data_IF_189714424147
#
_entry.id   IF_189714424147
#
_cell.length_a   1.000
_cell.length_b   1.000
_cell.length_c   1.000
_cell.angle_alpha   90.00
_cell.angle_beta   90.00
_cell.angle_gamma   90.00
#
_symmetry.space_group_name_H-M   'P 1'
#
loop_
_entity.id
_entity.type
_entity.pdbx_description
1 polymer ?
#
# COMPACT_ATOMS: atom_id res chain seq x y z
N UNK A 1 -4.43 -50.97 -0.28
CA UNK A 1 -5.68 -50.62 -0.99
C UNK A 1 -6.49 -50.02 0.08
N UNK A 2 -6.60 -48.43 0.30
CA UNK A 2 -7.68 -46.99 1.02
C UNK A 2 -7.58 -47.17 2.28
N UNK A 3 -6.49 -46.55 2.25
CA UNK A 3 -6.45 -45.06 3.63
C UNK A 3 -7.36 -44.09 3.37
N UNK A 4 -8.15 -44.09 4.18
CA UNK A 4 -9.40 -42.79 4.42
C UNK A 4 -8.21 -41.27 4.62
N UNK A 5 -8.34 -40.68 3.74
CA UNK A 5 -8.31 -39.38 4.27
C UNK A 5 -9.23 -38.50 5.29
N UNK A 6 -9.17 -38.73 6.11
CA UNK A 6 -9.62 -38.38 7.44
C UNK A 6 -9.30 -36.94 7.74
N UNK A 7 -10.08 -35.41 7.87
CA UNK A 7 -9.71 -33.95 7.52
C UNK A 7 -9.31 -34.14 9.18
N UNK A 8 -7.64 -33.43 9.49
CA UNK A 8 -7.67 -33.23 11.47
C UNK A 8 -8.71 -31.96 11.33
N UNK A 9 -8.76 -31.56 12.44
CA UNK A 9 -9.31 -30.76 13.22
C UNK A 9 -9.10 -29.42 12.95
N UNK A 10 -7.84 -29.09 12.03
CA UNK A 10 -7.64 -27.90 11.64
C UNK A 10 -8.18 -27.59 10.47
N UNK A 11 -8.16 -28.94 9.43
CA UNK A 11 -8.84 -28.89 8.17
C UNK A 11 -10.36 -28.35 8.20
N UNK A 12 -11.07 -28.52 9.39
CA UNK A 12 -12.73 -28.30 9.54
C UNK A 12 -12.43 -27.19 9.67
N UNK A 13 -11.52 -26.13 11.11
CA UNK A 13 -11.71 -25.01 11.22
C UNK A 13 -11.32 -24.01 10.14
N UNK A 14 -10.45 -24.49 9.11
CA UNK A 14 -9.85 -23.50 8.28
C UNK A 14 -11.30 -23.73 6.67
N UNK A 15 -11.80 -24.95 6.81
CA UNK A 15 -13.12 -24.50 5.80
C UNK A 15 -14.21 -23.87 6.85
N UNK A 16 -14.43 -23.84 7.54
CA UNK A 16 -15.59 -23.28 8.32
C UNK A 16 -15.16 -21.79 8.58
N UNK A 17 -13.91 -21.51 7.98
CA UNK A 17 -13.82 -19.88 8.30
C UNK A 17 -13.57 -19.19 7.15
N UNK A 18 -13.50 -20.51 5.56
CA UNK A 18 -14.32 -20.16 4.28
C UNK A 18 -15.40 -19.90 4.22
N UNK A 19 -15.86 -21.21 5.16
CA UNK A 19 -17.53 -20.85 4.87
C UNK A 19 -18.32 -19.79 5.73
N UNK A 20 -17.25 -19.22 6.65
CA UNK A 20 -18.22 -18.03 7.23
C UNK A 20 -17.20 -16.83 6.56
N UNK A 21 -17.00 -16.69 5.80
CA UNK A 21 -16.27 -15.62 4.49
C UNK A 21 -17.09 -15.74 3.30
N UNK A 22 -17.89 -17.11 2.74
CA UNK A 22 -18.77 -17.13 2.22
C UNK A 22 -19.88 -17.09 2.28
N UNK A 23 -20.48 -16.73 3.70
CA UNK A 23 -21.59 -16.11 4.01
C UNK A 23 -21.95 -15.20 4.54
N UNK A 24 -20.95 -13.92 3.93
CA UNK A 24 -21.32 -12.69 4.29
C UNK A 24 -21.61 -12.42 2.93
N UNK A 25 -22.95 -12.36 3.14
CA UNK A 25 -23.79 -12.25 1.93
C UNK A 25 -23.15 -11.14 0.61
N UNK A 26 -23.08 -11.42 -0.27
CA UNK A 26 -22.43 -10.27 -1.20
C UNK A 26 -23.46 -9.28 -1.31
N UNK A 27 -25.04 -10.03 -1.54
CA UNK A 27 -25.94 -8.71 -1.65
C UNK A 27 -26.13 -7.30 -0.67
N UNK A 28 -25.61 -7.86 0.75
CA UNK A 28 -25.48 -6.88 1.88
C UNK A 28 -24.40 -5.24 1.44
N UNK A 29 -23.48 -6.02 0.95
CA UNK A 29 -22.18 -5.10 0.59
C UNK A 29 -22.72 -4.17 -0.78
N UNK A 30 -23.74 -4.75 -1.63
CA UNK A 30 -23.91 -4.05 -2.69
C UNK A 30 -25.73 -3.15 -2.39
N UNK A 31 -25.99 -3.32 -1.41
CA UNK A 31 -27.56 -2.77 -1.42
C UNK A 31 -27.66 -1.22 -0.39
N UNK A 32 -26.97 -0.60 -0.46
CA UNK A 32 -26.53 0.40 0.49
C UNK A 32 -27.14 1.78 0.05
N UNK A 33 -27.16 1.46 -1.74
CA UNK A 33 -27.44 3.19 -2.33
C UNK A 33 -28.85 3.18 -2.89
N UNK A 34 -29.55 2.51 -2.68
CA UNK A 34 -31.09 2.21 -3.68
C UNK A 34 -32.06 3.22 -2.57
N UNK A 35 -31.30 4.35 -1.18
CA UNK A 35 -32.24 5.00 -0.85
C UNK A 35 -31.42 6.59 -0.16
N UNK A 36 -31.42 7.09 -1.98
CA UNK A 36 -31.45 8.87 -1.38
C UNK A 36 -31.84 9.00 -3.08
N UNK A 37 -33.11 9.98 -2.67
CA UNK A 37 -33.99 10.36 -3.68
C UNK A 37 -33.33 11.04 -4.66
N UNK A 38 -33.92 11.04 -5.98
CA UNK A 38 -33.49 12.18 -7.64
C UNK A 38 -33.42 11.66 -8.49
N UNK A 39 -34.74 11.93 -9.25
CA UNK A 39 -34.98 11.61 -10.06
C UNK A 39 -34.10 11.15 -11.39
N UNK A 40 -33.55 10.39 -11.56
CA UNK A 40 -32.46 9.91 -13.09
C UNK A 40 -32.27 8.36 -13.06
N UNK A 41 -32.84 7.48 -14.19
CA UNK A 41 -32.02 6.12 -14.34
C UNK A 41 -30.74 6.13 -14.23
N UNK A 42 -30.23 6.29 -13.46
CA UNK A 42 -28.32 6.12 -13.81
C UNK A 42 -28.23 4.56 -13.71
N UNK A 43 -28.49 4.34 -15.02
CA UNK A 43 -28.01 2.67 -15.49
C UNK A 43 -27.12 2.26 -15.19
N UNK A 44 -26.51 1.68 -14.45
CA UNK A 44 -25.15 1.15 -13.80
C UNK A 44 -25.18 -0.24 -14.81
N UNK A 45 -23.59 0.26 -15.08
CA UNK A 45 -22.70 -0.63 -15.70
C UNK A 45 -23.10 -2.03 -15.22
N UNK A 46 -23.08 -2.98 -16.45
CA UNK A 46 -23.93 -4.16 -16.73
C UNK A 46 -22.09 -5.10 -15.44
N UNK A 47 -22.69 -5.83 -14.44
CA UNK A 47 -21.87 -6.58 -13.94
C UNK A 47 -20.21 -7.04 -14.57
N UNK A 48 -20.84 -8.04 -15.73
CA UNK A 48 -19.99 -8.46 -16.47
C UNK A 48 -18.54 -7.80 -16.92
N UNK A 49 -18.56 -5.92 -17.16
CA UNK A 49 -17.68 -5.24 -17.22
C UNK A 49 -16.60 -4.54 -16.06
N UNK A 50 -16.97 -5.61 -14.64
CA UNK A 50 -16.08 -5.62 -13.91
C UNK A 50 -15.06 -6.83 -13.97
N UNK A 51 -15.26 -8.20 -14.91
CA UNK A 51 -14.55 -9.34 -15.09
C UNK A 51 -12.66 -8.68 -15.80
N UNK A 52 -12.90 -8.16 -16.38
CA UNK A 52 -11.20 -7.68 -16.70
C UNK A 52 -10.71 -7.06 -15.31
N UNK A 53 -11.46 -6.73 -14.56
CA UNK A 53 -10.24 -6.10 -13.32
C UNK A 53 -10.49 -7.51 -12.10
N UNK A 54 -11.85 -7.80 -12.18
CA UNK A 54 -11.36 -9.17 -11.25
C UNK A 54 -9.97 -10.21 -11.64
N UNK A 55 -10.70 -10.22 -12.91
CA UNK A 55 -9.11 -11.49 -13.60
C UNK A 55 -7.86 -10.28 -13.30
N UNK A 56 -7.34 -9.27 -13.53
CA UNK A 56 -6.40 -8.46 -13.21
C UNK A 56 -6.20 -8.85 -11.90
N UNK A 57 -6.99 -8.66 -10.78
CA UNK A 57 -6.37 -8.81 -9.60
C UNK A 57 -6.64 -10.47 -8.76
N UNK A 58 -7.15 -11.49 -9.78
CA UNK A 58 -6.22 -12.83 -9.45
C UNK A 58 -5.09 -13.01 -10.08
N UNK A 59 -4.43 -12.42 -11.60
CA UNK A 59 -3.83 -12.93 -11.91
C UNK A 59 -2.51 -12.39 -11.15
N UNK A 60 -2.53 -10.92 -10.65
CA UNK A 60 -1.46 -9.97 -9.67
C UNK A 60 -1.45 -11.53 -8.26
N UNK A 61 -2.29 -11.64 -7.91
CA UNK A 61 -2.03 -12.70 -6.82
C UNK A 61 -1.51 -14.27 -7.04
N UNK A 62 -1.45 -14.52 -8.29
CA UNK A 62 -1.25 -15.83 -8.48
C UNK A 62 -0.45 -16.16 -9.61
N UNK A 63 0.13 -15.03 -10.08
CA UNK A 63 1.01 -14.74 -11.19
C UNK A 63 2.56 -14.91 -10.40
N UNK A 64 3.13 -14.24 -9.38
CA UNK A 64 4.08 -14.31 -8.93
C UNK A 64 4.52 -15.72 -8.52
N UNK A 65 3.57 -16.41 -8.22
CA UNK A 65 3.60 -18.02 -7.19
C UNK A 65 3.25 -19.07 -8.31
N UNK A 66 2.36 -19.19 -9.04
CA UNK A 66 2.15 -20.08 -10.02
C UNK A 66 2.68 -19.89 -11.25
N UNK A 67 2.98 -18.76 -12.14
CA UNK A 67 3.42 -18.40 -13.22
C UNK A 67 5.14 -17.21 -13.36
N UNK A 68 5.49 -17.14 -12.31
CA UNK A 68 6.65 -15.83 -12.34
C UNK A 68 7.33 -15.17 -13.65
N UNK A 69 8.03 -16.17 -14.72
CA UNK A 69 8.81 -16.20 -15.28
C UNK A 69 7.95 -14.94 -16.74
N UNK A 70 6.50 -16.14 -16.65
CA UNK A 70 5.40 -15.69 -17.99
C UNK A 70 4.65 -13.71 -17.31
N UNK A 71 4.98 -14.58 -15.81
CA UNK A 71 3.85 -12.53 -15.56
C UNK A 71 4.86 -11.68 -15.28
N UNK A 72 6.28 -11.83 -15.03
CA UNK A 72 7.40 -10.76 -15.16
C UNK A 72 7.37 -10.05 -16.28
N UNK A 73 7.01 -10.79 -17.68
CA UNK A 73 7.45 -10.83 -18.96
C UNK A 73 6.53 -9.43 -19.30
N UNK A 74 5.00 -10.41 -19.10
CA UNK A 74 3.61 -9.83 -19.28
C UNK A 74 2.73 -8.83 -18.65
N UNK A 75 3.17 -8.95 -17.35
CA UNK A 75 2.05 -8.27 -16.17
C UNK A 75 1.80 -6.28 -17.07
N UNK A 76 2.67 -5.68 -17.78
CA UNK A 76 2.73 -4.75 -18.53
C UNK A 76 1.80 -4.98 -19.50
N UNK A 77 1.79 -5.81 -20.58
CA UNK A 77 0.67 -6.15 -21.36
C UNK A 77 -0.52 -6.17 -21.28
N UNK A 78 -0.55 -7.29 -20.20
CA UNK A 78 -1.73 -7.87 -19.81
C UNK A 78 -2.45 -6.98 -18.96
N UNK A 79 -1.95 -5.80 -18.04
CA UNK A 79 -2.74 -4.80 -17.38
C UNK A 79 -3.09 -3.98 -18.59
N UNK A 80 -2.30 -3.17 -19.58
CA UNK A 80 -2.74 -2.53 -20.54
C UNK A 80 -4.13 -2.63 -21.65
N UNK A 81 -3.46 -4.17 -21.81
CA UNK A 81 -4.75 -5.09 -22.92
C UNK A 81 -6.38 -4.70 -21.95
N UNK A 82 -6.03 -5.64 -21.15
CA UNK A 82 -7.32 -5.35 -19.69
C UNK A 82 -8.03 -3.92 -19.66
N UNK A 83 -7.65 -3.44 -19.39
CA UNK A 83 -7.82 -2.14 -19.35
C UNK A 83 -8.21 -1.36 -20.44
N UNK A 84 -7.30 -1.15 -21.78
CA UNK A 84 -7.86 -0.86 -22.63
C UNK A 84 -9.17 -1.11 -23.18
N UNK A 85 -9.32 -2.58 -22.65
CA UNK A 85 -10.44 -3.27 -23.24
C UNK A 85 -11.51 -2.28 -22.62
N UNK A 86 -11.19 -2.62 -21.27
CA UNK A 86 -12.73 -1.19 -20.16
C UNK A 86 -12.90 -0.08 -20.64
N UNK A 87 -11.57 0.67 -21.12
CA UNK A 87 -11.74 1.97 -21.18
C UNK A 87 -12.35 2.57 -22.43
N UNK A 88 -12.05 1.46 -23.03
CA UNK A 88 -12.87 1.41 -24.58
C UNK A 88 -14.54 1.22 -24.81
N UNK A 89 -14.32 0.19 -24.20
CA UNK A 89 -16.05 -0.16 -23.90
C UNK A 89 -17.09 1.55 -22.98
N UNK A 90 -16.07 1.64 -21.91
CA UNK A 90 -16.59 2.98 -21.39
C UNK A 90 -16.67 4.06 -22.44
N UNK A 91 -15.93 4.23 -23.02
CA UNK A 91 -15.70 5.47 -23.89
C UNK A 91 -16.53 5.42 -25.44
N UNK A 92 -16.91 4.13 -26.10
CA UNK A 92 -17.88 4.23 -26.92
C UNK A 92 -19.52 3.72 -26.49
N UNK A 93 -19.59 3.26 -25.50
CA UNK A 93 -20.69 2.72 -25.09
C UNK A 93 -21.17 3.41 -23.88
N UNK A 94 -20.62 3.87 -23.26
CA UNK A 94 -21.48 4.90 -21.99
C UNK A 94 -21.66 6.25 -22.43
N UNK A 95 -23.19 7.34 -22.14
CA UNK A 95 -23.05 8.42 -21.90
C UNK A 95 -22.65 9.24 -21.10
N UNK A 96 -21.20 10.37 -21.79
CA UNK A 96 -20.24 10.89 -20.92
C UNK A 96 -19.16 9.74 -20.46
N UNK A 97 -18.97 8.95 -21.32
CA UNK A 97 -17.04 7.78 -20.62
C UNK A 97 -16.41 8.05 -21.02
N UNK A 98 -16.19 9.18 -21.76
CA UNK A 98 -15.08 9.91 -22.20
C UNK A 98 -14.44 10.84 -20.96
N UNK A 99 -15.60 11.82 -20.21
CA UNK A 99 -15.05 13.13 -19.47
C UNK A 99 -15.33 11.64 -17.85
N UNK A 100 -15.41 10.17 -17.56
CA UNK A 100 -15.34 9.69 -16.80
C UNK A 100 -13.88 9.22 -16.99
N UNK A 101 -13.80 8.63 -17.90
CA UNK A 101 -12.18 8.30 -18.47
C UNK A 101 -10.87 9.06 -18.05
N UNK A 102 -11.39 10.49 -18.27
CA UNK A 102 -10.39 11.82 -18.66
C UNK A 102 -10.22 12.09 -16.61
N UNK A 103 -11.40 12.42 -15.97
CA UNK A 103 -11.67 12.12 -14.61
C UNK A 103 -10.79 11.22 -13.37
N UNK A 104 -11.04 9.88 -14.10
CA UNK A 104 -10.29 9.00 -13.37
C UNK A 104 -8.59 8.69 -13.78
N UNK A 105 -7.92 9.50 -15.14
CA UNK A 105 -7.18 9.26 -15.44
C UNK A 105 -6.46 10.66 -14.29
N UNK A 106 -6.91 11.56 -14.22
CA UNK A 106 -6.55 12.85 -13.13
C UNK A 106 -6.30 12.01 -12.01
N UNK A 107 -7.39 11.44 -11.56
CA UNK A 107 -6.92 10.67 -10.48
C UNK A 107 -5.75 9.30 -10.41
N UNK A 108 -5.45 8.38 -11.48
CA UNK A 108 -4.72 7.74 -11.85
C UNK A 108 -3.21 8.78 -11.30
N UNK A 109 -3.12 9.55 -12.43
CA UNK A 109 -1.78 10.73 -12.42
C UNK A 109 -1.34 11.26 -10.89
N UNK A 110 -2.70 11.55 -10.23
CA UNK A 110 -2.63 12.01 -8.88
C UNK A 110 -1.68 11.01 -8.00
N UNK A 111 -2.63 9.95 -8.12
CA UNK A 111 -1.96 8.52 -7.10
C UNK A 111 -0.65 8.44 -7.67
N UNK A 112 -0.30 8.07 -8.94
CA UNK A 112 1.07 7.90 -9.07
C UNK A 112 2.10 8.71 -8.50
N UNK A 113 1.72 9.71 -8.89
CA UNK A 113 2.47 10.34 -8.89
C UNK A 113 3.00 10.85 -7.11
N UNK A 114 2.11 10.86 -6.25
CA UNK A 114 2.43 10.40 -4.82
C UNK A 114 3.17 9.67 -4.49
N UNK A 115 2.48 8.16 -4.83
CA UNK A 115 3.92 6.76 -4.60
C UNK A 115 4.69 6.99 -4.83
N UNK A 116 4.72 7.57 -6.21
CA UNK A 116 6.36 7.70 -6.56
C UNK A 116 7.52 8.57 -5.85
N UNK A 117 7.00 9.44 -5.40
CA UNK A 117 7.78 10.26 -4.69
C UNK A 117 7.69 10.15 -3.50
N UNK A 118 6.57 9.24 -2.94
CA UNK A 118 7.02 8.71 -1.38
C UNK A 118 8.45 7.50 -0.97
N UNK A 119 8.24 6.92 -2.38
CA UNK A 119 8.94 5.78 -2.67
C UNK A 119 10.16 6.14 -3.11
N UNK A 120 10.96 7.24 -3.61
CA UNK A 120 11.61 7.84 -3.88
C UNK A 120 12.86 8.43 -2.86
N UNK A 121 11.67 9.75 -2.41
CA UNK A 121 11.96 10.00 -1.07
C UNK A 121 12.80 9.06 -0.08
N UNK A 122 11.90 7.94 1.05
CA UNK A 122 11.08 7.07 1.48
C UNK A 122 13.04 6.65 1.37
N UNK A 123 13.35 5.78 -0.47
CA UNK A 123 14.20 5.10 -0.42
C UNK A 123 15.69 6.05 -0.07
N UNK A 124 15.64 7.18 0.13
CA UNK A 124 17.05 7.87 -0.15
C UNK A 124 17.49 8.34 1.35
N UNK A 125 16.54 7.70 2.50
CA UNK A 125 16.47 7.84 3.87
C UNK A 125 17.34 6.28 4.22
N UNK A 126 18.30 5.70 4.94
CA UNK A 126 18.21 4.56 5.35
C UNK A 126 18.93 4.26 6.58
N UNK A 127 17.89 3.63 7.42
CA UNK A 127 18.32 3.53 8.76
C UNK A 127 18.31 2.15 9.58
N UNK A 128 19.96 2.22 10.18
CA UNK A 128 20.32 1.07 10.73
C UNK A 128 20.17 0.74 12.34
N UNK A 129 19.87 0.02 12.87
CA UNK A 129 19.73 -0.24 14.30
C UNK A 129 20.60 -1.63 14.96
N UNK A 130 21.26 -0.90 15.31
CA UNK A 130 22.81 -1.88 16.11
C UNK A 130 22.40 -2.78 17.11
N UNK A 131 20.89 -3.43 17.45
CA UNK A 131 20.05 -4.31 17.57
C UNK A 131 19.67 -5.33 17.36
N UNK A 132 19.82 -6.39 18.28
CA UNK A 132 19.41 -7.73 17.70
C UNK A 132 17.51 -7.73 17.81
N UNK A 133 17.19 -8.21 17.33
CA UNK A 133 15.88 -8.46 17.46
C UNK A 133 15.20 -9.25 18.09
N UNK A 134 14.32 -8.93 19.08
CA UNK A 134 13.83 -9.57 20.36
C UNK A 134 12.07 -9.66 19.93
N UNK A 135 11.39 -9.81 20.96
CA UNK A 135 9.68 -9.93 20.77
C UNK A 135 9.50 -8.63 21.05
N UNK A 136 9.57 -8.04 22.07
CA UNK A 136 9.75 -6.48 22.29
C UNK A 136 9.95 -5.70 21.48
N UNK A 137 11.28 -5.68 21.05
CA UNK A 137 12.06 -4.83 19.77
C UNK A 137 10.88 -4.71 18.32
N UNK A 138 10.93 -6.06 18.27
CA UNK A 138 9.81 -6.11 16.93
C UNK A 138 8.56 -5.55 16.81
N UNK A 139 7.71 -5.70 17.80
CA UNK A 139 6.48 -5.26 18.41
C UNK A 139 6.42 -4.17 18.42
N UNK A 140 7.64 -3.24 19.66
CA UNK A 140 7.60 -2.12 19.09
C UNK A 140 7.98 -1.32 17.86
N UNK A 141 8.53 -1.79 16.88
CA UNK A 141 9.32 -1.11 15.84
C UNK A 141 7.92 -1.45 14.31
N UNK A 142 7.22 -2.54 14.50
CA UNK A 142 6.18 -2.82 13.72
C UNK A 142 4.73 -2.07 14.12
N UNK A 143 4.64 -1.39 15.74
CA UNK A 143 3.52 -0.71 16.37
C UNK A 143 4.45 0.85 15.61
N UNK A 144 5.53 1.37 15.62
CA UNK A 144 6.02 2.37 15.41
C UNK A 144 6.18 2.66 13.77
N UNK A 145 6.08 1.72 13.34
CA UNK A 145 5.74 1.39 11.73
C UNK A 145 4.67 1.90 11.06
N UNK A 146 3.42 1.54 11.98
CA UNK A 146 2.08 1.40 11.58
C UNK A 146 1.60 2.73 11.74
N UNK A 147 2.01 3.53 13.16
CA UNK A 147 1.85 4.96 13.03
C UNK A 147 2.55 5.86 11.83
N UNK A 148 4.00 5.55 11.39
CA UNK A 148 4.84 5.88 10.30
C UNK A 148 4.06 6.06 8.90
N UNK A 149 3.31 5.20 9.20
CA UNK A 149 2.65 4.69 7.70
C UNK A 149 1.39 5.49 7.71
N UNK A 150 0.94 6.37 8.90
CA UNK A 150 -0.15 7.34 8.78
C UNK A 150 0.23 8.50 8.28
N UNK A 151 1.63 8.86 8.40
CA UNK A 151 2.31 10.12 8.29
C UNK A 151 2.96 9.97 6.81
N UNK A 152 3.33 8.79 6.67
CA UNK A 152 4.81 9.03 5.05
C UNK A 152 4.28 7.48 4.30
N UNK A 153 2.74 7.27 4.65
CA UNK A 153 2.28 6.35 3.54
C UNK A 153 2.12 4.64 3.70
N UNK A 154 2.06 4.00 3.74
CA UNK A 154 2.55 1.84 3.67
C UNK A 154 3.75 2.08 3.02
N UNK A 155 3.95 3.00 1.44
CA UNK A 155 4.96 2.62 1.17
C UNK A 155 6.01 3.05 1.42
N UNK A 156 6.00 4.42 2.04
CA UNK A 156 7.40 4.78 2.61
C UNK A 156 7.46 4.64 3.58
N UNK A 157 6.84 3.95 4.54
CA UNK A 157 6.92 3.25 6.25
C UNK A 157 7.65 1.94 5.56
N UNK A 158 7.23 1.30 4.83
CA UNK A 158 7.54 -0.25 4.58
C UNK A 158 9.09 0.35 3.64
N UNK A 159 9.01 1.27 2.79
CA UNK A 159 10.22 0.88 2.46
C UNK A 159 11.75 1.59 3.15
N UNK A 160 11.10 2.32 4.39
CA UNK A 160 12.14 2.47 5.18
C UNK A 160 12.38 1.66 6.46
N UNK A 161 11.43 0.79 6.83
CA UNK A 161 11.38 -0.28 7.95
C UNK A 161 11.96 -1.66 7.90
N UNK A 162 11.51 -2.44 6.48
CA UNK A 162 11.87 -3.52 5.66
C UNK A 162 12.99 -3.70 6.11
N UNK A 163 13.71 -3.02 5.62
CA UNK A 163 15.54 -3.54 5.83
C UNK A 163 16.40 -3.68 6.93
N UNK A 164 15.93 -2.65 8.25
CA UNK A 164 16.54 -2.45 8.99
C UNK A 164 15.48 -3.54 10.18
N UNK A 165 14.45 -3.82 9.99
CA UNK A 165 13.56 -4.75 10.31
C UNK A 165 14.06 -6.33 10.01
N UNK A 166 14.61 -6.35 8.74
CA UNK A 166 14.91 -7.90 8.20
C UNK A 166 16.36 -8.04 8.88
N UNK A 167 17.34 -6.86 8.85
CA UNK A 167 18.14 -7.25 9.59
C UNK A 167 18.56 -7.10 11.21
N UNK A 168 17.98 -6.47 12.33
CA UNK A 168 17.97 -6.83 13.44
C UNK A 168 17.13 -8.68 13.61
N UNK A 169 16.83 -9.33 12.71
CA UNK A 169 16.27 -10.36 12.90
C UNK A 169 17.16 -11.43 11.97
N UNK A 170 17.70 -10.79 11.30
CA UNK A 170 19.08 -11.77 10.68
C UNK A 170 19.81 -13.04 11.57
N UNK A 171 19.27 -14.22 11.07
CA UNK A 171 19.92 -15.09 11.98
C UNK A 171 18.56 -16.07 12.96
N UNK A 172 17.46 -15.22 13.13
CA UNK A 172 16.39 -15.77 13.72
C UNK A 172 14.77 -15.21 12.52
N UNK A 173 14.65 -14.87 11.74
CA UNK A 173 14.18 -14.65 10.78
C UNK A 173 13.50 -15.97 10.24
N UNK A 174 12.17 -15.38 10.94
CA UNK A 174 11.14 -16.63 9.95
C UNK A 174 10.25 -15.92 9.19
N UNK A 175 9.39 -16.58 8.56
CA UNK A 175 8.30 -16.09 7.63
C UNK A 175 7.10 -15.11 8.32
N UNK A 176 6.78 -15.48 8.98
CA UNK A 176 5.81 -15.07 10.10
C UNK A 176 6.17 -13.45 10.47
N UNK A 177 7.79 -13.20 10.54
CA UNK A 177 8.04 -11.76 10.79
C UNK A 177 7.57 -11.14 9.48
N UNK A 178 7.62 -11.11 8.67
CA UNK A 178 7.73 -10.72 7.29
C UNK A 178 6.33 -10.24 7.39
N UNK A 179 5.83 -11.77 7.18
CA UNK A 179 4.23 -11.52 7.17
C UNK A 179 3.20 -10.35 8.26
N UNK A 180 3.68 -10.34 9.39
CA UNK A 180 3.37 -9.31 10.48
C UNK A 180 3.70 -8.26 9.67
N UNK A 181 5.14 -7.53 9.57
CA UNK A 181 5.14 -6.58 8.93
C UNK A 181 4.40 -6.30 7.50
N UNK A 182 4.00 -7.09 6.64
CA UNK A 182 2.97 -6.39 5.58
C UNK A 182 1.76 -6.31 6.25
N UNK A 183 1.21 -6.86 7.29
CA UNK A 183 -0.07 -6.84 7.60
C UNK A 183 -0.26 -5.57 8.49
N UNK A 184 1.00 -5.45 9.41
CA UNK A 184 1.05 -4.30 9.90
C UNK A 184 1.31 -2.95 8.98
N UNK A 185 2.29 -2.94 9.07
CA UNK A 185 3.10 -1.62 8.48
C UNK A 185 2.36 -1.28 6.95
N UNK A 186 2.65 -2.42 5.88
CA UNK A 186 2.56 -2.36 4.55
C UNK A 186 0.65 -2.39 4.20
N UNK A 187 0.12 -2.62 4.99
CA UNK A 187 -1.64 -2.80 5.12
C UNK A 187 -2.72 -1.55 5.96
N UNK A 188 -2.64 -2.24 7.01
CA UNK A 188 -3.18 -1.93 8.13
C UNK A 188 -2.49 -0.50 8.64
N UNK A 189 -1.29 -0.16 8.62
CA UNK A 189 -0.53 1.18 9.21
C UNK A 189 -1.59 2.36 8.59
N UNK A 190 -1.47 2.24 7.44
CA UNK A 190 -1.98 3.53 6.77
C UNK A 190 -3.32 3.65 7.03
N UNK A 191 -4.38 3.17 7.77
CA UNK A 191 -5.52 3.26 7.82
C UNK A 191 -6.25 4.61 8.56
N UNK A 192 -5.13 5.59 8.83
CA UNK A 192 -5.85 6.88 9.53
C UNK A 192 -5.73 8.03 8.85
N UNK A 193 -5.39 7.58 7.84
CA UNK A 193 -4.94 9.40 6.86
C UNK A 193 -5.43 9.07 5.48
N UNK A 194 -5.43 9.99 4.62
CA UNK A 194 -5.74 9.64 2.90
C UNK A 194 -4.40 9.71 2.60
N UNK A 195 -3.08 10.45 3.16
CA UNK A 195 -1.29 9.54 3.04
C UNK A 195 -1.22 8.35 2.45
N UNK A 196 -1.74 7.70 4.11
CA UNK A 196 -1.33 6.61 4.69
C UNK A 196 -2.02 5.19 3.59
N UNK A 197 -2.90 5.36 3.21
CA UNK A 197 -2.91 4.22 1.72
C UNK A 197 -3.79 5.03 0.54
N UNK A 198 -3.74 3.90 -0.56
CA UNK A 198 -4.19 4.47 -1.97
C UNK A 198 -5.47 4.62 -2.10
N UNK A 199 -6.45 3.76 -1.30
CA UNK A 199 -7.98 4.03 -1.21
C UNK A 199 -8.70 5.05 -0.41
N UNK A 200 -7.74 5.70 0.28
CA UNK A 200 -7.76 6.71 1.51
C UNK A 200 -7.89 8.12 0.70
N UNK A 201 -6.45 7.92 -0.25
CA UNK A 201 -5.87 9.20 -1.15
C UNK A 201 -7.41 9.39 -1.88
N UNK A 202 -7.52 8.26 -2.60
CA UNK A 202 -9.08 8.62 -3.60
C UNK A 202 -9.98 9.05 -3.06
N UNK A 203 -10.17 8.44 -2.07
CA UNK A 203 -11.22 8.92 -1.33
C UNK A 203 -11.54 10.40 -0.96
N UNK A 204 -10.02 10.94 -0.47
CA UNK A 204 -9.91 12.63 -0.22
C UNK A 204 -9.84 13.00 -1.63
N UNK A 205 -9.63 12.75 -2.69
CA UNK A 205 -9.61 13.36 -4.22
C UNK A 205 -11.16 13.71 -4.35
N UNK A 206 -11.82 12.54 -4.15
CA UNK A 206 -13.75 12.56 -4.29
C UNK A 206 -14.31 13.29 -2.96
N UNK A 207 -13.44 14.46 -2.29
CA UNK A 207 -13.61 15.47 -1.39
C UNK A 207 -14.10 15.14 0.26
N UNK A 208 -13.69 13.74 0.85
CA UNK A 208 -13.49 13.23 1.57
C UNK A 208 -12.76 14.18 2.35
N UNK A 209 -13.39 14.50 4.09
CA UNK A 209 -12.25 15.86 4.70
C UNK A 209 -11.11 14.96 5.08
N UNK A 210 -9.91 15.51 5.16
CA UNK A 210 -8.56 14.68 5.74
C UNK A 210 -8.78 13.91 6.97
N UNK A 211 -9.26 14.50 8.30
CA UNK A 211 -8.90 14.20 9.31
C UNK A 211 -10.79 12.83 10.11
N UNK A 212 -11.49 12.74 8.38
CA UNK A 212 -12.56 12.04 8.77
C UNK A 212 -12.12 10.77 9.37
N UNK A 213 -11.00 10.02 8.89
CA UNK A 213 -10.74 8.65 8.83
C UNK A 213 -10.19 8.83 10.26
N UNK A 214 -9.35 9.33 10.24
CA UNK A 214 -8.38 9.46 12.07
C UNK A 214 -9.78 9.71 13.14
N UNK A 215 -11.07 10.43 12.96
CA UNK A 215 -11.95 10.83 13.93
C UNK A 215 -12.98 9.20 14.06
N UNK A 216 -13.16 8.29 12.95
CA UNK A 216 -13.81 7.27 13.16
C UNK A 216 -13.14 5.80 13.56
N UNK A 217 -12.23 5.92 13.08
CA UNK A 217 -11.10 4.47 12.58
C UNK A 217 -10.43 4.73 13.84
N UNK A 218 -10.13 5.62 14.60
CA UNK A 218 -8.34 5.56 15.36
C UNK A 218 -8.83 3.89 16.44
N UNK A 219 -9.81 4.13 17.08
CA UNK A 219 -9.98 2.79 17.89
C UNK A 219 -9.74 1.17 17.37
N UNK A 220 -11.01 0.88 16.09
CA UNK A 220 -10.64 0.17 15.83
C UNK A 220 -9.04 -0.45 14.76
N UNK A 221 -8.47 0.75 14.32
CA UNK A 221 -7.13 0.60 14.40
C UNK A 221 -5.97 0.42 15.23
N UNK A 222 -6.20 0.66 16.25
CA UNK A 222 -5.18 0.60 17.78
C UNK A 222 -5.37 -0.74 18.24
N UNK A 223 -6.48 -0.98 18.11
CA UNK A 223 -6.80 -2.56 18.75
C UNK A 223 -6.46 -3.45 17.95
N UNK A 224 -6.68 -3.42 16.17
CA UNK A 224 -6.33 -4.17 15.46
C UNK A 224 -4.65 -4.57 15.32
N UNK A 225 -3.83 -3.37 15.34
CA UNK A 225 -2.75 -3.19 15.41
C UNK A 225 -2.27 -3.86 16.03
N UNK A 226 -2.17 -3.11 18.06
CA UNK A 226 -2.21 -3.89 19.09
C UNK A 226 -2.29 -5.90 19.47
N UNK A 227 -3.26 -6.06 18.51
CA UNK A 227 -3.66 -7.21 18.85
C UNK A 227 -2.71 -8.20 18.09
N UNK A 228 -2.45 -7.56 16.81
CA UNK A 228 -1.11 -8.10 15.78
C UNK A 228 0.45 -7.98 16.60
N UNK A 229 0.53 -7.10 16.91
CA UNK A 229 1.42 -6.93 17.59
C UNK A 229 2.01 -8.17 18.97
N UNK A 230 0.85 -8.06 19.66
CA UNK A 230 0.65 -9.21 21.01
C UNK A 230 0.93 -10.62 20.21
N UNK A 231 0.15 -10.88 19.20
CA UNK A 231 0.50 -12.27 18.25
C UNK A 231 1.46 -12.22 17.86
N UNK A 232 2.28 -11.46 17.39
CA UNK A 232 3.40 -11.64 16.94
C UNK A 232 4.41 -11.73 17.84
N UNK A 233 4.53 -11.05 19.08
CA UNK A 233 5.45 -11.27 20.00
C UNK A 233 4.79 -12.20 20.92
N UNK A 234 4.14 -12.99 20.83
CA UNK A 234 4.02 -14.18 21.48
C UNK A 234 4.51 -15.26 20.54
N UNK A 235 4.24 -15.05 19.29
CA UNK A 235 4.90 -16.46 18.38
C UNK A 235 6.48 -16.13 18.36
N UNK A 236 7.41 -15.08 18.64
CA UNK A 236 8.65 -14.85 18.53
C UNK A 236 9.07 -15.12 19.51
N UNK A 237 8.42 -15.16 21.03
CA UNK A 237 8.64 -15.69 21.97
C UNK A 237 9.14 -16.77 21.81
N UNK A 238 8.05 -17.50 21.42
CA UNK A 238 7.97 -19.13 21.93
C UNK A 238 8.92 -19.59 20.31
N UNK A 239 9.01 -19.03 19.52
CA UNK A 239 10.13 -19.27 18.58
C UNK A 239 11.58 -19.00 18.65
N UNK A 240 11.87 -17.50 19.91
CA UNK A 240 13.13 -17.24 20.54
C UNK A 240 13.63 -18.37 21.33
N UNK A 241 13.18 -18.86 21.78
CA UNK A 241 13.29 -19.90 23.11
C UNK A 241 14.26 -21.05 22.35
N UNK A 242 13.51 -21.45 21.38
CA UNK A 242 14.32 -22.39 20.50
C UNK A 242 15.72 -22.60 19.65
N UNK A 243 16.07 -20.80 19.31
CA UNK A 243 16.57 -20.50 18.45
C UNK A 243 18.06 -19.89 20.20
N UNK A 244 17.40 -19.77 21.28
CA UNK A 244 18.50 -19.30 21.92
C UNK A 244 19.39 -20.29 22.32
N UNK A 245 18.71 -21.67 22.28
CA UNK A 245 19.98 -22.12 22.36
C UNK A 245 21.16 -23.11 21.94
N UNK A 246 21.22 -22.13 20.84
CA UNK A 246 22.08 -22.16 19.82
C UNK A 246 22.78 -21.07 19.25
N UNK A 247 22.45 -19.93 20.08
CA UNK A 247 22.99 -18.70 19.48
C UNK A 247 24.17 -17.83 20.45
N UNK A 248 25.07 -18.00 19.86
CA UNK A 248 26.82 -17.26 20.03
C UNK A 248 26.25 -15.86 20.67
N UNK A 249 27.56 -15.24 20.96
CA UNK A 249 27.51 -13.97 21.59
C UNK A 249 26.76 -12.93 21.08
N UNK A 250 26.29 -12.01 22.10
CA UNK A 250 25.75 -10.79 21.34
C UNK A 250 26.44 -9.95 20.47
N UNK A 251 26.31 -9.25 19.24
CA UNK A 251 26.79 -8.46 18.45
C UNK A 251 26.62 -7.01 19.07
N UNK A 252 27.39 -6.66 20.02
CA UNK A 252 27.60 -5.19 20.60
C UNK A 252 28.26 -4.41 19.61
N UNK A 253 26.97 -3.59 18.72
CA UNK A 253 27.58 -2.27 17.78
C UNK A 253 27.58 -1.41 18.33
N UNK A 254 28.72 -0.45 18.58
CA UNK A 254 28.61 0.63 19.37
C UNK A 254 27.65 1.69 19.21
N UNK A 255 26.69 1.49 18.09
CA UNK A 255 25.96 2.87 17.45
C UNK A 255 24.18 2.37 17.88
N UNK A 256 23.26 2.82 18.66
CA UNK A 256 22.34 2.15 18.60
C UNK A 256 21.41 2.10 17.50
N UNK A 257 21.44 3.83 16.81
CA UNK A 257 20.52 3.73 15.63
C UNK A 257 21.72 4.48 14.88
N UNK A 258 21.95 4.62 13.50
CA UNK A 258 22.44 5.32 12.47
C UNK A 258 21.85 5.32 11.46
N UNK A 259 21.61 6.67 11.18
CA UNK A 259 20.32 7.46 10.19
C UNK A 259 21.71 8.23 9.03
N UNK A 260 21.04 7.26 7.61
CA UNK A 260 22.14 7.96 6.82
C UNK A 260 21.32 8.57 5.79
N UNK A 261 21.52 9.79 5.23
CA UNK A 261 20.14 10.73 3.84
C UNK A 261 19.34 11.19 4.69
N UNK A 262 19.92 11.76 5.74
CA UNK A 262 19.06 12.53 7.14
C UNK A 262 18.60 13.77 5.86
N UNK A 263 19.08 14.29 4.82
CA UNK A 263 18.54 15.46 3.93
C UNK A 263 16.96 14.81 3.32
N UNK A 264 16.70 13.88 3.17
CA UNK A 264 15.91 13.29 2.35
C UNK A 264 14.37 13.11 3.77
N UNK A 265 14.70 13.76 4.75
CA UNK A 265 13.58 13.88 5.96
C UNK A 265 12.49 15.16 5.30
N UNK A 266 13.77 16.33 4.84
CA UNK A 266 13.38 17.75 4.17
C UNK A 266 12.18 17.05 3.20
N UNK A 267 12.84 16.91 2.28
CA UNK A 267 12.01 16.47 0.68
C UNK A 267 10.81 15.80 1.20
N UNK A 268 10.80 14.73 2.70
CA UNK A 268 9.66 13.71 3.30
C UNK A 268 8.32 14.86 3.51
N UNK A 269 8.95 16.05 4.57
CA UNK A 269 7.86 17.02 5.16
C UNK A 269 7.31 17.91 4.28
N UNK A 270 8.14 18.54 3.17
CA UNK A 270 7.90 18.92 1.67
C UNK A 270 7.06 18.35 1.27
N UNK A 271 6.55 16.97 0.70
CA UNK A 271 6.45 16.14 -0.10
C UNK A 271 4.78 16.21 0.45
N UNK A 272 4.89 15.57 1.99
CA UNK A 272 3.26 15.49 2.89
C UNK A 272 2.81 17.11 2.73
N UNK A 273 3.75 18.16 2.94
CA UNK A 273 3.21 19.14 3.22
C UNK A 273 2.58 19.59 1.39
N UNK A 274 3.03 19.24 0.63
CA UNK A 274 2.42 19.71 -1.36
C UNK A 274 1.10 18.40 -1.32
N UNK A 275 0.46 17.42 -0.09
CA UNK A 275 -0.55 17.19 -0.39
C UNK A 275 -1.62 17.79 -0.35
N UNK A 276 -1.69 18.59 0.47
CA UNK A 276 -2.50 20.19 1.37
C UNK A 276 -2.88 20.85 -0.06
N UNK A 277 -1.78 21.13 -0.85
CA UNK A 277 -1.67 22.19 -2.34
C UNK A 277 -2.89 21.53 -2.89
N UNK A 278 -4.29 21.84 -2.62
CA UNK A 278 -4.81 20.99 -4.03
C UNK A 278 -6.36 22.35 -3.61
N UNK A 279 -6.62 22.50 -4.85
CA UNK A 279 -8.23 23.01 -5.19
C UNK A 279 -9.41 22.94 -3.76
N UNK A 280 -8.73 21.22 -3.87
CA UNK A 280 -10.40 20.64 -2.77
C UNK A 280 -10.03 21.44 -0.98
N UNK A 281 -8.90 21.49 -1.11
CA UNK A 281 -8.59 22.12 0.65
C UNK A 281 -8.77 23.80 0.85
N UNK A 282 -7.82 24.16 -0.60
CA UNK A 282 -7.52 25.87 -0.31
C UNK A 282 -8.75 26.27 -1.20
N UNK A 283 -9.35 26.89 -0.90
CA UNK A 283 -10.52 28.11 -1.34
C UNK A 283 -9.93 28.95 -2.82
N UNK A 284 -10.02 29.11 -3.95
CA UNK A 284 -8.69 29.77 -4.69
C UNK A 284 -8.12 29.67 -5.22
N UNK A 285 -7.11 28.06 -5.04
CA UNK A 285 -6.08 27.36 -5.62
C UNK A 285 -6.21 27.21 -7.20
N UNK A 286 -5.40 27.65 -7.63
CA UNK A 286 -5.09 27.65 -9.07
C UNK A 286 -5.55 26.28 -9.74
N UNK A 287 -5.84 26.06 -10.14
CA UNK A 287 -6.34 24.69 -11.14
C UNK A 287 -5.61 24.55 -12.30
N UNK A 288 -4.64 23.97 -12.69
CA UNK A 288 -4.02 23.60 -13.86
C UNK A 288 -5.10 23.06 -15.18
N UNK A 289 -5.86 22.08 -14.46
CA UNK A 289 -6.75 20.90 -15.00
C UNK A 289 -7.77 21.74 -15.32
N UNK A 290 -8.59 23.14 -14.80
CA UNK A 290 -9.84 23.44 -15.30
C UNK A 290 -8.82 24.96 -16.23
N UNK A 291 -7.63 25.55 -15.65
CA UNK A 291 -7.27 26.10 -16.46
C UNK A 291 -6.55 25.77 -17.96
N UNK A 292 -6.12 24.83 -18.46
CA UNK A 292 -5.27 24.58 -19.49
C UNK A 292 -5.61 22.99 -20.35
N UNK A 293 -6.80 22.71 -18.96
CA UNK A 293 -7.50 21.30 -19.69
C UNK A 293 -5.99 20.34 -19.11
N UNK A 294 -5.29 20.37 -18.88
CA UNK A 294 -4.35 18.95 -18.53
C UNK A 294 -4.65 18.09 -17.51
N UNK A 295 -4.38 16.86 -17.33
CA UNK A 295 -4.97 16.06 -16.58
C UNK A 295 -4.03 15.80 -15.14
N UNK A 296 -3.26 16.64 -15.24
CA UNK A 296 -2.27 17.21 -13.61
C UNK A 296 -2.42 18.16 -12.89
N UNK A 297 -1.89 18.50 -11.51
CA UNK A 297 -2.54 19.72 -11.04
C UNK A 297 -1.49 19.92 -10.92
N UNK A 298 -0.80 21.70 -9.95
CA UNK A 298 0.36 22.08 -9.42
C UNK A 298 0.91 21.33 -8.40
N UNK A 299 -0.10 20.31 -7.85
CA UNK A 299 0.14 19.11 -6.28
C UNK A 299 1.35 18.42 -7.61
N UNK A 300 1.11 17.90 -8.56
CA UNK A 300 2.13 17.21 -8.95
C UNK A 300 3.19 17.41 -9.55
N UNK A 301 3.24 18.44 -10.41
CA UNK A 301 4.44 19.43 -10.41
C UNK A 301 5.27 19.40 -9.66
N UNK A 302 4.94 19.76 -8.58
CA UNK A 302 5.64 20.37 -7.33
C UNK A 302 6.16 19.04 -6.56
N UNK A 303 5.21 17.86 -6.17
CA UNK A 303 5.59 16.77 -5.94
C UNK A 303 6.34 15.95 -7.24
N UNK A 304 6.53 15.71 -8.50
CA UNK A 304 7.57 15.73 -9.48
C UNK A 304 8.87 16.24 -8.85
N UNK A 305 9.05 17.88 -8.86
CA UNK A 305 9.84 18.53 -8.46
C UNK A 305 10.87 18.03 -7.38
N UNK A 306 10.01 18.07 -6.54
CA UNK A 306 10.48 17.44 -4.86
C UNK A 306 11.56 15.83 -5.24
N UNK A 307 10.19 14.85 -6.03
CA UNK A 307 11.09 13.79 -6.25
C UNK A 307 12.04 13.79 -7.09
N UNK A 308 12.31 14.72 -7.70
CA UNK A 308 13.36 14.76 -8.90
C UNK A 308 15.02 15.14 -8.29
N UNK A 309 14.51 16.37 -7.56
CA UNK A 309 15.44 16.92 -6.20
C UNK A 309 15.98 15.81 -5.09
N UNK A 310 15.24 15.50 -4.57
CA UNK A 310 15.67 14.38 -3.72
C UNK A 310 16.46 12.95 -4.47
N UNK A 311 15.83 12.58 -5.67
CA UNK A 311 16.40 11.51 -6.00
C UNK A 311 17.90 12.15 -6.46
N UNK A 312 18.65 13.22 -7.09
CA UNK A 312 19.77 14.03 -7.31
C UNK A 312 20.55 13.97 -6.36
N UNK A 313 20.02 14.66 -4.98
CA UNK A 313 20.60 14.90 -4.03
C UNK A 313 20.67 13.58 -2.84
N UNK A 314 20.00 12.85 -3.20
CA UNK A 314 20.04 11.33 -2.49
C UNK A 314 21.76 11.05 -1.51
N UNK A 315 21.80 10.48 -0.99
CA UNK A 315 22.92 9.59 -0.61
C UNK A 315 23.27 8.46 -0.89
N UNK A 316 24.07 8.64 -1.81
CA UNK A 316 24.18 6.69 -2.90
C UNK A 316 25.05 5.34 -1.81
N UNK A 317 24.88 5.81 -0.68
CA UNK A 317 25.29 4.95 0.54
C UNK A 317 23.59 4.26 0.67
N UNK A 318 22.81 5.35 1.41
CA UNK A 318 21.26 5.19 1.29
C UNK A 318 20.66 4.16 0.80
N UNK A 319 20.67 4.90 -0.85
CA UNK A 319 20.10 4.15 -1.89
C UNK A 319 20.52 2.38 -1.91
N UNK A 320 22.06 2.30 -1.96
CA UNK A 320 22.46 1.24 -1.64
C UNK A 320 22.43 0.05 -1.36
N UNK A 321 22.12 1.21 0.14
CA UNK A 321 21.93 0.14 1.48
C UNK A 321 20.43 -0.33 1.99
N UNK A 322 19.28 0.59 0.87
CA UNK A 322 17.99 0.17 0.61
C UNK A 322 17.80 -0.87 -0.70
N UNK A 323 18.91 -1.19 -1.43
CA UNK A 323 18.72 -1.62 -2.25
C UNK A 323 17.47 -1.25 -3.54
N UNK A 324 17.57 0.31 -3.51
CA UNK A 324 16.70 1.00 -4.05
C UNK A 324 16.58 0.44 -5.70
N UNK A 325 15.57 0.55 -6.52
CA UNK A 325 15.06 0.21 -8.05
C UNK A 325 14.09 1.03 -8.06
N UNK A 326 13.62 0.98 -9.69
CA UNK A 326 12.24 1.85 -10.02
C UNK A 326 11.64 0.28 -10.64
N UNK A 327 12.00 -0.54 -10.83
CA UNK A 327 11.08 -1.65 -10.81
C UNK A 327 9.83 -1.90 -10.31
N UNK A 328 9.86 -1.79 -8.22
CA UNK A 328 8.66 -1.67 -7.85
C UNK A 328 7.70 -0.52 -8.57
N UNK A 329 7.47 0.67 -8.37
CA UNK A 329 7.56 1.93 -9.10
C UNK A 329 6.89 1.64 -10.54
N UNK A 330 7.56 0.91 -11.04
CA UNK A 330 6.87 1.20 -13.10
C UNK A 330 6.11 -0.11 -12.63
N UNK A 331 5.73 -1.32 -11.97
CA UNK A 331 5.08 -2.49 -11.57
C UNK A 331 3.71 -1.69 -11.06
N UNK A 332 3.75 -0.92 -10.49
CA UNK A 332 2.58 -0.38 -9.71
C UNK A 332 1.89 0.94 -10.72
N UNK A 333 3.00 1.61 -11.26
CA UNK A 333 2.10 2.31 -12.31
C UNK A 333 1.56 0.86 -13.46
N UNK A 334 2.18 0.25 -14.21
CA UNK A 334 1.87 -0.45 -15.43
C UNK A 334 0.86 -1.39 -14.39
N UNK A 335 0.11 -2.09 -13.28
CA UNK A 335 -0.99 -2.68 -12.65
C UNK A 335 -2.21 -1.62 -12.30
N UNK A 336 -1.93 -0.70 -11.97
CA UNK A 336 -2.52 0.57 -11.76
C UNK A 336 -3.05 1.07 -12.58
N UNK A 337 -2.83 1.28 -14.14
CA UNK A 337 -3.66 1.69 -14.98
C UNK A 337 -4.56 0.68 -15.38
N UNK A 338 -4.21 -0.54 -15.62
CA UNK A 338 -5.59 -1.73 -15.69
C UNK A 338 -6.38 -1.39 -14.29
N UNK A 339 -6.02 -1.24 -13.34
CA UNK A 339 -6.95 -1.17 -12.22
C UNK A 339 -8.08 -0.27 -12.26
N UNK A 340 -7.69 0.83 -12.94
CA UNK A 340 -8.46 2.39 -12.76
C UNK A 340 -8.99 2.65 -13.93
N UNK A 341 -8.83 1.84 -15.25
CA UNK A 341 -9.81 2.16 -16.28
C UNK A 341 -10.86 1.16 -16.26
#
# INVERSE_FOLDING_TARGET
>A
MKDRFGLSGRGVAFAALLVSFMTIDPVAAFCSTAAAGGGGHVSLPPVWVAAPFVLLLVMIATGPLFYPRFWENNYKLISLALGTAVALWYGFRMAHGTHLLVHTLEEYISFISLISALFVVAGGILIKIGRRGSPLVNGLLLFFGAILANVVGTTGASMLLIRPYLRINEGRLKAFHIVFFIFIVSNIGGGLTPIGDPPLFLGFLRGVPFFWVLGHLWLPWLLTVLALCVILMGLDFVSGKKDEAAAGEPLLVAKLIELRGSRNFIYLALLILSVFLDPAVIHGFPSLQELFGVPFGIRELIMAGITIAAYKTSDTEALKGNEFNFEPIKEVGFLFIGIFA
#
